data_IF_743731946015
#
_entry.id   IF_743731946015
#
_cell.length_a   1.000
_cell.length_b   1.000
_cell.length_c   1.000
_cell.angle_alpha   90.00
_cell.angle_beta   90.00
_cell.angle_gamma   90.00
#
_symmetry.space_group_name_H-M   'P 1'
#
loop_
_entity.id
_entity.type
_entity.pdbx_description
1 polymer ?
#
# COMPACT_ATOMS: atom_id res chain seq x y z
N UNK A 1 -11.71 37.78 0.06
CA UNK A 1 -12.61 37.54 -1.48
C UNK A 1 -13.20 36.18 -1.20
N UNK A 2 -14.54 35.71 -0.89
CA UNK A 2 -15.15 34.86 -0.11
C UNK A 2 -15.03 33.54 -1.23
N UNK A 3 -14.38 32.23 -0.33
CA UNK A 3 -14.88 31.09 -1.18
C UNK A 3 -15.93 30.50 -1.16
N UNK A 4 -16.30 30.47 -2.42
CA UNK A 4 -18.25 30.10 -2.82
C UNK A 4 -17.57 28.69 -3.14
N UNK A 5 -18.44 28.47 -1.99
CA UNK A 5 -19.30 26.82 -1.62
C UNK A 5 -19.36 26.18 -2.87
N UNK A 6 -18.36 25.51 -3.34
CA UNK A 6 -18.50 24.17 -4.40
C UNK A 6 -20.20 23.79 -4.08
N UNK A 7 -21.10 24.31 -4.95
CA UNK A 7 -22.29 23.74 -4.59
C UNK A 7 -22.20 22.17 -5.25
N UNK A 8 -21.88 21.29 -4.66
CA UNK A 8 -21.82 19.78 -4.85
C UNK A 8 -22.91 19.01 -5.46
N UNK A 9 -23.03 19.58 -6.90
CA UNK A 9 -24.14 19.10 -8.10
C UNK A 9 -24.13 17.43 -7.65
N UNK A 10 -25.24 16.69 -7.81
CA UNK A 10 -25.52 15.21 -7.32
C UNK A 10 -24.95 14.92 -9.01
N UNK A 11 -24.63 13.42 -8.79
CA UNK A 11 -24.34 12.51 -9.83
C UNK A 11 -25.52 12.59 -10.88
N UNK A 12 -26.63 12.25 -10.54
CA UNK A 12 -28.11 12.31 -11.22
C UNK A 12 -28.01 13.65 -11.97
N UNK A 13 -28.20 14.90 -11.21
CA UNK A 13 -28.46 16.08 -12.28
C UNK A 13 -27.33 16.49 -13.03
N UNK A 14 -26.16 16.04 -12.74
CA UNK A 14 -25.01 16.37 -13.57
C UNK A 14 -25.00 15.45 -14.71
N UNK A 15 -26.03 13.74 -14.63
CA UNK A 15 -26.01 13.33 -16.00
C UNK A 15 -27.27 13.78 -16.89
N UNK A 16 -28.02 14.35 -16.12
CA UNK A 16 -29.67 14.76 -16.50
C UNK A 16 -29.00 16.13 -17.21
N UNK A 17 -28.31 17.18 -16.75
CA UNK A 17 -27.59 18.17 -17.42
C UNK A 17 -26.82 17.73 -18.66
N UNK A 18 -26.04 17.07 -18.60
CA UNK A 18 -25.16 16.89 -19.79
C UNK A 18 -26.54 15.91 -21.20
N UNK A 19 -27.09 14.95 -20.66
CA UNK A 19 -27.98 14.51 -21.59
C UNK A 19 -29.15 15.72 -22.26
N UNK A 20 -29.67 16.93 -21.28
CA UNK A 20 -30.12 17.79 -22.08
C UNK A 20 -28.84 18.64 -22.77
N UNK A 21 -27.91 19.08 -22.49
CA UNK A 21 -26.86 19.93 -23.43
C UNK A 21 -26.86 19.06 -24.62
N UNK A 22 -26.94 17.78 -24.84
CA UNK A 22 -26.87 16.89 -25.92
C UNK A 22 -27.77 17.06 -26.82
N UNK A 23 -28.82 16.92 -26.12
CA UNK A 23 -30.14 16.62 -27.08
C UNK A 23 -30.59 18.03 -27.52
N UNK A 24 -30.63 18.98 -26.85
CA UNK A 24 -31.56 20.40 -27.30
C UNK A 24 -30.18 21.03 -27.97
N UNK A 25 -31.13 21.69 -29.11
CA UNK A 25 -31.09 22.73 -30.14
C UNK A 25 -30.17 23.86 -29.88
N UNK A 26 -29.92 24.03 -28.20
CA UNK A 26 -29.61 25.66 -27.88
C UNK A 26 -27.88 25.36 -27.30
N UNK A 27 -27.47 26.33 -27.10
CA UNK A 27 -26.08 26.20 -26.56
C UNK A 27 -25.59 25.31 -24.99
N UNK A 28 -24.91 25.46 -25.10
CA UNK A 28 -24.30 24.57 -24.01
C UNK A 28 -24.41 25.99 -22.12
N UNK A 29 -24.14 27.33 -22.56
CA UNK A 29 -24.60 28.84 -21.85
C UNK A 29 -25.61 28.92 -21.97
N UNK A 30 -26.74 28.59 -22.80
CA UNK A 30 -27.90 29.14 -22.46
C UNK A 30 -28.67 27.73 -21.48
N UNK A 31 -28.44 26.61 -21.90
CA UNK A 31 -28.83 25.41 -21.37
C UNK A 31 -28.06 25.69 -19.44
N UNK A 32 -27.29 26.28 -19.68
CA UNK A 32 -26.39 26.23 -18.34
C UNK A 32 -26.94 27.32 -17.81
N UNK A 33 -27.79 28.62 -18.20
CA UNK A 33 -28.28 29.18 -17.72
C UNK A 33 -30.03 28.86 -17.33
N UNK A 34 -30.64 28.21 -17.84
CA UNK A 34 -31.91 27.36 -17.39
C UNK A 34 -31.85 26.99 -16.71
N UNK A 35 -30.53 25.69 -16.36
CA UNK A 35 -30.49 25.10 -15.08
C UNK A 35 -29.58 26.05 -13.84
N UNK A 36 -29.57 27.18 -13.84
CA UNK A 36 -28.77 28.00 -12.60
C UNK A 36 -27.57 26.93 -12.84
N UNK A 37 -26.61 26.60 -14.06
CA UNK A 37 -25.41 26.22 -13.04
C UNK A 37 -24.20 26.91 -14.29
N UNK A 38 -23.02 27.21 -13.30
CA UNK A 38 -21.95 27.74 -14.14
C UNK A 38 -21.62 27.10 -15.47
N UNK A 39 -21.63 28.16 -16.60
CA UNK A 39 -21.58 27.09 -18.29
C UNK A 39 -20.27 27.05 -18.12
N UNK A 40 -18.88 27.32 -17.76
CA UNK A 40 -17.47 26.72 -17.68
C UNK A 40 -17.89 24.72 -16.96
N UNK A 41 -18.71 24.89 -15.75
CA UNK A 41 -18.84 23.53 -15.34
C UNK A 41 -19.89 22.66 -16.28
N UNK A 42 -20.82 23.24 -16.60
CA UNK A 42 -21.27 22.55 -17.78
C UNK A 42 -20.85 21.70 -18.91
N UNK A 43 -20.01 22.99 -19.86
CA UNK A 43 -18.83 22.60 -20.55
C UNK A 43 -17.76 21.87 -20.37
N UNK A 44 -17.05 21.62 -18.82
CA UNK A 44 -16.42 20.41 -18.25
C UNK A 44 -17.31 19.42 -18.28
N UNK A 45 -18.25 18.82 -17.81
CA UNK A 45 -18.97 18.07 -17.82
C UNK A 45 -19.16 16.92 -18.75
N UNK A 46 -19.82 18.15 -20.28
CA UNK A 46 -19.69 17.83 -21.40
C UNK A 46 -18.68 16.92 -21.94
N UNK A 47 -17.46 17.61 -22.24
CA UNK A 47 -16.34 17.46 -22.17
C UNK A 47 -15.86 16.10 -21.64
N UNK A 48 -16.16 16.07 -20.15
CA UNK A 48 -15.97 14.51 -19.44
C UNK A 48 -16.49 13.67 -20.26
N UNK A 49 -18.04 13.42 -20.40
CA UNK A 49 -19.03 12.88 -21.00
C UNK A 49 -18.14 12.06 -22.29
N UNK A 50 -18.06 13.41 -22.72
CA UNK A 50 -17.08 13.06 -24.44
C UNK A 50 -16.38 12.03 -24.20
N UNK A 51 -15.07 12.49 -23.74
CA UNK A 51 -14.13 11.46 -23.67
C UNK A 51 -14.15 10.35 -22.71
N UNK A 52 -14.92 10.11 -21.65
CA UNK A 52 -15.53 8.69 -21.17
C UNK A 52 -16.34 7.94 -22.35
N UNK A 53 -16.98 8.08 -22.98
CA UNK A 53 -17.86 7.48 -24.34
C UNK A 53 -16.45 7.30 -25.64
N UNK A 54 -15.48 7.83 -25.53
CA UNK A 54 -14.69 7.19 -26.98
C UNK A 54 -14.32 8.10 -28.02
N UNK A 55 -14.91 9.15 -27.82
CA UNK A 55 -15.10 10.29 -28.32
C UNK A 55 -14.00 11.70 -28.43
N UNK A 56 -12.80 11.19 -27.34
CA UNK A 56 -12.03 12.11 -26.67
C UNK A 56 -10.73 12.02 -27.86
N UNK A 57 -9.68 13.01 -27.37
CA UNK A 57 -8.25 12.98 -28.11
C UNK A 57 -7.66 11.93 -28.53
N UNK A 58 -6.93 11.73 -28.76
CA UNK A 58 -5.59 11.42 -28.52
C UNK A 58 -4.70 10.89 -27.59
N UNK A 59 -5.14 10.05 -26.29
CA UNK A 59 -4.53 10.16 -24.50
C UNK A 59 -4.82 10.62 -23.72
N UNK A 60 -6.56 10.79 -24.50
CA UNK A 60 -7.41 11.39 -23.46
C UNK A 60 -7.46 10.58 -22.75
N UNK A 61 -7.48 9.92 -21.19
CA UNK A 61 -8.28 8.58 -20.35
C UNK A 61 -9.40 9.21 -20.23
N UNK A 62 -10.39 7.89 -20.22
CA UNK A 62 -11.99 7.82 -19.54
C UNK A 62 -11.80 7.92 -17.91
N UNK A 63 -12.50 8.45 -17.29
CA UNK A 63 -12.48 8.85 -15.58
C UNK A 63 -12.51 7.20 -15.52
N UNK A 64 -12.79 5.73 -16.11
CA UNK A 64 -12.58 4.55 -15.71
C UNK A 64 -11.23 4.62 -15.41
N UNK A 65 -10.70 4.47 -16.91
CA UNK A 65 -8.93 4.10 -17.15
C UNK A 65 -8.03 4.50 -16.25
N UNK A 66 -8.54 6.27 -16.39
CA UNK A 66 -7.90 7.23 -14.47
C UNK A 66 -7.84 6.66 -13.64
N UNK A 67 -8.90 5.52 -12.94
CA UNK A 67 -8.96 5.58 -11.18
C UNK A 67 -8.32 3.97 -11.41
N UNK A 68 -8.53 3.29 -12.46
CA UNK A 68 -7.23 2.03 -12.65
C UNK A 68 -5.83 2.30 -12.74
N UNK A 69 -5.88 3.35 -13.42
CA UNK A 69 -4.66 3.69 -13.13
C UNK A 69 -3.60 4.08 -12.31
N UNK A 70 -4.92 4.74 -11.44
CA UNK A 70 -4.40 5.05 -10.51
C UNK A 70 -4.34 3.66 -9.14
N UNK A 71 -5.30 3.16 -9.49
CA UNK A 71 -5.16 1.80 -8.53
C UNK A 71 -4.39 1.26 -8.71
N UNK A 72 -3.69 0.96 -10.20
CA UNK A 72 -2.37 0.10 -10.19
C UNK A 72 -1.40 0.79 -10.24
N UNK A 73 -1.42 2.32 -10.17
CA UNK A 73 0.38 2.68 -9.15
C UNK A 73 0.28 2.36 -7.87
N UNK A 74 -0.75 2.65 -7.09
CA UNK A 74 -0.61 2.19 -5.69
C UNK A 74 -0.48 1.45 -5.79
N UNK A 75 -0.91 -0.21 -6.56
CA UNK A 75 -0.41 -1.34 -6.14
C UNK A 75 0.89 -1.88 -6.45
N UNK A 76 1.29 -1.00 -7.42
CA UNK A 76 3.12 -1.38 -7.88
C UNK A 76 4.03 -0.82 -6.67
N UNK A 77 3.17 0.04 -6.09
CA UNK A 77 4.27 1.07 -5.00
C UNK A 77 4.40 -0.32 -3.80
N UNK A 78 2.79 -1.00 -3.49
CA UNK A 78 3.02 -1.60 -2.53
C UNK A 78 3.76 -2.91 -2.68
N UNK A 79 3.81 -3.63 -3.89
CA UNK A 79 3.86 -4.57 -4.34
C UNK A 79 5.95 -4.59 -4.64
N UNK A 80 6.59 -2.91 -4.80
CA UNK A 80 7.60 -2.77 -5.17
C UNK A 80 8.17 -2.91 -3.89
N UNK A 81 7.77 -1.63 -2.64
CA UNK A 81 7.57 -2.07 -1.37
C UNK A 81 8.16 -3.67 -0.64
N UNK A 82 7.39 -4.24 -0.76
CA UNK A 82 7.19 -5.80 -0.70
C UNK A 82 8.57 -7.22 -1.18
N UNK A 83 8.20 -6.30 -2.20
CA UNK A 83 10.08 -7.06 -3.27
C UNK A 83 11.64 -6.19 -2.12
N UNK A 84 11.14 -4.84 -2.23
CA UNK A 84 12.36 -4.87 -1.06
C UNK A 84 12.50 -5.21 0.06
N UNK A 85 11.71 -5.27 0.73
CA UNK A 85 11.67 -5.70 2.21
C UNK A 85 11.93 -7.35 1.97
N UNK A 86 11.65 -8.06 1.12
CA UNK A 86 12.00 -9.51 0.69
C UNK A 86 13.07 -9.31 0.04
N UNK A 87 13.83 -8.75 -0.37
CA UNK A 87 15.47 -8.46 -0.71
C UNK A 87 16.50 -8.44 0.36
N UNK A 88 15.91 -7.17 1.45
CA UNK A 88 16.61 -6.89 2.48
C UNK A 88 16.81 -8.01 3.49
N UNK A 89 15.34 -9.00 3.51
CA UNK A 89 15.55 -10.18 4.62
C UNK A 89 16.08 -11.36 4.13
N UNK A 90 16.30 -11.47 2.45
CA UNK A 90 17.02 -12.25 2.06
C UNK A 90 19.01 -12.14 2.21
N UNK A 91 19.18 -10.65 1.88
CA UNK A 91 20.60 -9.92 2.26
C UNK A 91 21.00 -10.43 3.95
N UNK A 92 20.18 -9.56 4.80
CA UNK A 92 20.45 -10.06 6.28
C UNK A 92 20.27 -11.04 7.03
N UNK A 93 19.91 -11.81 6.65
CA UNK A 93 19.32 -13.33 7.44
C UNK A 93 20.52 -14.20 6.67
N UNK A 94 21.11 -15.31 7.24
CA UNK A 94 21.92 -16.00 6.98
C UNK A 94 20.93 -17.39 5.83
N UNK A 95 21.37 -17.91 5.13
CA UNK A 95 20.55 -19.29 4.48
C UNK A 95 20.32 -20.18 5.55
N UNK A 96 18.93 -20.53 5.41
CA UNK A 96 18.81 -21.82 6.60
C UNK A 96 19.28 -22.97 5.57
N UNK A 97 20.55 -23.45 6.79
CA UNK A 97 21.62 -24.56 6.22
C UNK A 97 22.42 -24.36 5.51
N UNK A 98 23.33 -24.29 5.93
CA UNK A 98 24.86 -24.87 5.34
C UNK A 98 24.69 -26.72 4.94
N UNK A 99 24.37 -26.55 3.51
CA UNK A 99 24.78 -28.29 2.99
C UNK A 99 24.52 -28.64 1.67
N UNK A 100 25.61 -29.06 1.11
CA UNK A 100 26.14 -29.07 -0.40
C UNK A 100 25.31 -29.45 -1.10
N UNK A 101 23.84 -28.52 -1.45
CA UNK A 101 23.40 -29.15 -2.51
C UNK A 101 22.81 -27.74 -3.64
N UNK A 102 23.41 -27.72 -4.39
CA UNK A 102 24.29 -26.09 -5.14
C UNK A 102 22.89 -26.36 -6.08
N UNK A 103 22.60 -25.04 -6.17
CA UNK A 103 21.71 -24.03 -7.44
C UNK A 103 20.53 -24.70 -7.86
N UNK A 104 19.61 -23.40 -7.99
CA UNK A 104 17.96 -24.13 -7.64
C UNK A 104 17.01 -24.48 -6.39
N UNK A 105 17.20 -23.78 -5.59
CA UNK A 105 15.69 -23.58 -4.54
C UNK A 105 15.45 -21.77 -5.30
N UNK A 106 15.59 -21.32 -6.08
CA UNK A 106 14.72 -20.59 -6.28
C UNK A 106 12.80 -20.44 -6.34
N UNK A 107 12.52 -20.05 -5.03
CA UNK A 107 10.99 -20.55 -4.77
C UNK A 107 11.12 -20.48 -3.34
N UNK A 108 10.21 -19.27 -3.18
CA UNK A 108 9.51 -18.71 -1.61
C UNK A 108 9.76 -19.66 -0.52
N UNK A 109 10.08 -18.56 0.21
CA UNK A 109 10.37 -18.49 1.91
C UNK A 109 9.40 -19.86 2.79
N UNK A 110 9.80 -20.91 2.44
CA UNK A 110 9.25 -21.81 3.36
C UNK A 110 8.80 -21.36 5.09
N UNK A 111 7.11 -21.38 4.95
CA UNK A 111 7.34 -20.60 6.33
C UNK A 111 7.33 -22.03 7.02
N UNK A 112 8.30 -21.52 8.62
CA UNK A 112 8.83 -21.94 9.89
C UNK A 112 10.02 -22.60 10.07
N UNK A 113 10.65 -22.11 9.38
CA UNK A 113 12.88 -22.18 9.08
C UNK A 113 13.27 -21.23 9.78
N UNK A 114 12.38 -19.80 9.76
CA UNK A 114 13.78 -19.15 10.61
C UNK A 114 13.72 -18.90 12.21
N UNK A 115 14.23 -18.90 12.59
CA UNK A 115 14.31 -18.64 13.98
C UNK A 115 13.80 -17.46 14.34
N UNK A 116 12.76 -17.59 15.21
CA UNK A 116 11.66 -16.54 15.50
C UNK A 116 13.09 -15.03 16.26
N UNK A 117 13.20 -14.94 16.67
CA UNK A 117 14.70 -14.30 17.07
C UNK A 117 15.03 -13.70 15.93
N UNK A 118 15.66 -13.68 15.23
CA UNK A 118 16.19 -13.18 13.60
C UNK A 118 15.09 -12.40 13.04
N UNK A 119 13.98 -13.09 13.28
CA UNK A 119 13.00 -12.16 12.35
C UNK A 119 12.57 -10.96 13.14
N UNK A 120 12.58 -11.31 14.68
CA UNK A 120 12.50 -9.93 15.56
C UNK A 120 13.24 -8.96 15.17
N UNK A 121 14.85 -9.45 15.23
CA UNK A 121 15.80 -8.47 15.01
C UNK A 121 15.79 -7.85 13.71
N UNK A 122 15.36 -8.17 12.55
CA UNK A 122 14.84 -7.60 11.47
C UNK A 122 13.94 -6.76 11.39
N UNK A 123 12.62 -6.85 12.06
CA UNK A 123 11.32 -5.97 11.66
C UNK A 123 11.76 -4.88 13.47
N UNK A 124 12.79 -5.55 13.96
CA UNK A 124 13.35 -4.00 15.09
C UNK A 124 13.78 -3.23 14.34
N UNK A 125 15.35 -3.51 13.32
CA UNK A 125 15.88 -2.51 13.09
C UNK A 125 15.11 -1.62 11.76
N UNK A 126 14.13 -2.42 10.93
CA UNK A 126 13.79 -2.05 9.69
C UNK A 126 12.57 -1.05 10.04
N UNK A 127 11.74 -1.13 10.83
CA UNK A 127 10.30 -0.17 11.58
C UNK A 127 10.79 0.97 11.46
N UNK A 128 11.88 1.77 11.56
CA UNK A 128 12.18 2.94 10.81
C UNK A 128 11.79 3.31 9.54
N UNK A 129 11.97 2.62 8.75
CA UNK A 129 11.81 3.05 7.18
C UNK A 129 10.21 2.23 6.87
N UNK A 130 9.77 0.94 7.23
CA UNK A 130 8.39 0.74 7.14
C UNK A 130 7.41 0.25 7.95
N UNK A 131 6.27 0.17 7.93
CA UNK A 131 5.31 0.03 8.85
C UNK A 131 5.42 -1.18 9.58
N UNK A 132 4.93 -1.30 10.66
CA UNK A 132 5.56 -2.90 11.09
C UNK A 132 4.14 -3.87 10.56
N UNK A 133 3.23 -3.30 10.42
CA UNK A 133 1.96 -4.38 10.04
C UNK A 133 2.48 -5.21 8.31
N UNK A 134 3.10 -3.90 7.62
CA UNK A 134 3.85 -4.29 6.37
C UNK A 134 4.65 -5.68 6.23
N UNK A 135 5.76 -5.23 7.53
CA UNK A 135 6.49 -6.18 8.02
C UNK A 135 6.48 -7.33 8.46
N UNK A 136 5.20 -7.30 9.22
CA UNK A 136 4.98 -8.96 9.97
C UNK A 136 4.29 -9.68 8.72
N UNK A 137 3.22 -8.93 8.09
CA UNK A 137 2.45 -9.38 6.70
C UNK A 137 3.69 -10.46 5.61
N UNK A 138 4.48 -9.25 5.44
CA UNK A 138 5.32 -9.87 4.18
C UNK A 138 6.40 -11.59 5.05
N UNK A 139 6.43 -10.93 6.28
CA UNK A 139 7.43 -11.92 7.13
C UNK A 139 6.49 -13.22 7.57
N UNK A 140 5.27 -13.13 7.25
CA UNK A 140 4.23 -14.29 7.53
C UNK A 140 4.05 -13.97 9.30
N UNK A 141 4.42 -13.28 9.80
CA UNK A 141 4.65 -12.88 11.13
C UNK A 141 3.07 -13.05 12.15
N UNK A 142 2.75 -13.81 13.17
CA UNK A 142 1.29 -13.31 13.61
C UNK A 142 1.85 -12.25 14.80
N UNK A 143 0.80 -10.58 14.49
CA UNK A 143 1.36 -9.76 14.92
C UNK A 143 1.53 -9.46 16.75
N UNK A 144 0.30 -10.87 17.03
CA UNK A 144 0.17 -10.59 18.55
C UNK A 144 1.40 -11.16 19.52
N UNK A 145 2.09 -11.71 18.94
CA UNK A 145 3.57 -11.82 19.88
C UNK A 145 4.53 -10.94 19.79
N UNK A 146 4.01 -9.86 19.29
CA UNK A 146 5.50 -8.81 18.71
C UNK A 146 6.07 -8.06 19.93
N UNK A 147 5.09 -7.81 20.97
CA UNK A 147 5.64 -6.41 22.16
C UNK A 147 5.03 -6.79 23.53
N UNK A 148 4.61 -8.20 24.44
CA UNK A 148 5.03 -7.87 25.53
C UNK A 148 6.65 -8.33 25.98
N UNK A 149 7.13 -9.80 25.24
CA UNK A 149 7.39 -10.46 26.41
C UNK A 149 9.73 -10.29 25.60
N UNK A 150 9.69 -9.91 24.30
CA UNK A 150 11.01 -9.42 24.09
C UNK A 150 11.50 -9.01 24.83
N UNK A 151 11.16 -7.63 24.97
CA UNK A 151 11.98 -5.83 25.56
C UNK A 151 12.07 -6.69 27.24
N UNK A 152 11.57 -7.50 27.39
CA UNK A 152 11.61 -7.66 29.23
C UNK A 152 12.92 -8.66 29.01
N UNK A 153 13.35 -9.50 28.28
CA UNK A 153 14.15 -10.62 27.99
C UNK A 153 15.75 -10.10 27.67
N UNK A 154 15.84 -8.60 27.72
CA UNK A 154 17.09 -7.92 27.53
C UNK A 154 17.34 -7.35 29.04
N UNK A 155 16.85 -6.88 29.70
CA UNK A 155 16.77 -6.31 31.40
C UNK A 155 17.39 -7.20 32.09
N UNK A 156 17.49 -8.38 31.84
CA UNK A 156 18.12 -9.33 32.87
C UNK A 156 19.33 -10.02 32.21
N UNK A 157 20.29 -9.35 31.80
CA UNK A 157 22.09 -10.11 31.17
C UNK A 157 22.79 -8.98 31.32
N UNK A 158 22.48 -8.09 32.59
CA UNK A 158 23.48 -7.23 33.19
C UNK A 158 23.27 -7.49 34.28
N UNK A 159 23.45 -7.96 34.76
CA UNK A 159 24.18 -8.86 36.40
C UNK A 159 25.41 -9.40 36.70
N UNK A 160 26.55 -8.96 36.40
CA UNK A 160 27.83 -9.59 37.31
C UNK A 160 27.41 -10.46 38.58
N UNK A 161 27.22 -11.98 38.45
CA UNK A 161 27.40 -12.50 39.44
C UNK A 161 27.79 -14.20 39.03
N UNK A 162 28.97 -14.05 39.93
CA UNK A 162 30.19 -15.06 40.16
C UNK A 162 29.62 -16.45 39.54
N UNK A 163 30.40 -16.82 38.45
CA UNK A 163 30.51 -18.53 38.60
C UNK A 163 31.05 -18.95 40.13
N UNK A 164 29.96 -19.99 40.42
CA UNK A 164 30.63 -21.05 41.49
C UNK A 164 30.51 -22.04 40.83
N UNK A 165 31.83 -23.14 40.75
CA UNK A 165 31.89 -24.38 40.05
C UNK A 165 31.44 -25.78 40.47
N UNK A 166 30.39 -26.17 39.51
CA UNK A 166 30.17 -27.40 40.34
C UNK A 166 30.62 -28.60 40.68
N UNK A 167 30.19 -29.09 41.90
CA UNK A 167 30.82 -30.15 41.92
C UNK A 167 30.81 -31.63 41.79
N UNK A 168 32.07 -32.09 41.44
CA UNK A 168 33.06 -32.90 40.44
C UNK A 168 31.90 -34.32 41.73
N UNK A 169 31.37 -35.10 41.42
CA UNK A 169 30.69 -36.44 42.28
C UNK A 169 31.81 -37.48 41.66
N UNK A 170 32.91 -37.97 42.15
CA UNK A 170 33.88 -38.77 41.58
C UNK A 170 33.15 -39.81 43.09
N UNK A 171 32.52 -41.21 42.89
CA UNK A 171 32.86 -42.43 42.79
C UNK A 171 32.38 -43.84 41.80
#
# INVERSE_FOLDING_TARGET
>A
MGSQYSKRYSEEFKRDAIALARSSSKTITEVARDLGVSPESLRGWVKRDRIDRGEGGAGELTSAEREELKQLRRQNVEQQKTIEILKKVFMALPPACSGEDSYLSRGLLRPGQRPVNEVYRFIAAEKATYPVALLCRVLAVAAPLFMPGWRLRRRGRNASARMRPWPTRSQ
#
